data_IF_182394493802
#
_entry.id   IF_182394493802
#
_cell.length_a   1.000
_cell.length_b   1.000
_cell.length_c   1.000
_cell.angle_alpha   90.00
_cell.angle_beta   90.00
_cell.angle_gamma   90.00
#
_symmetry.space_group_name_H-M   'P 1'
#
loop_
_entity.id
_entity.type
_entity.pdbx_description
1 polymer ?
#
# COMPACT_ATOMS: atom_id res chain seq x y z
N UNK A 1 5.22 -4.59 5.33
CA UNK A 1 4.20 -4.76 4.40
C UNK A 1 3.90 -5.91 4.01
N UNK A 2 4.45 -7.00 4.46
CA UNK A 2 4.37 -8.54 4.72
C UNK A 2 2.71 -8.89 5.24
N UNK A 3 2.14 -8.25 6.07
CA UNK A 3 0.45 -8.44 6.54
C UNK A 3 -0.17 -7.49 5.38
N UNK A 4 -0.33 -6.43 4.76
CA UNK A 4 -0.71 -5.95 3.67
C UNK A 4 -0.60 -6.58 2.48
N UNK A 5 0.28 -7.32 2.40
CA UNK A 5 0.00 -8.43 1.76
C UNK A 5 -0.66 -9.30 1.27
N UNK A 6 -0.53 -10.09 2.98
CA UNK A 6 -1.32 -11.09 3.36
C UNK A 6 -3.04 -11.10 3.21
N UNK A 7 -3.15 -10.07 3.53
CA UNK A 7 -4.10 -9.61 3.44
C UNK A 7 -5.58 -8.84 1.77
N UNK A 8 -4.11 -8.76 1.19
CA UNK A 8 -4.66 -8.57 -0.04
C UNK A 8 -4.27 -9.78 -1.21
N UNK A 9 -3.65 -10.98 -0.57
CA UNK A 9 -3.85 -11.98 -1.81
C UNK A 9 -5.59 -12.75 -1.35
N UNK A 10 -6.13 -12.36 -0.66
CA UNK A 10 -7.33 -13.35 -0.79
C UNK A 10 -8.24 -12.48 -1.88
N UNK A 11 -7.34 -10.98 -2.85
CA UNK A 11 -8.32 -10.60 -3.78
C UNK A 11 -7.50 -10.74 -5.18
N UNK A 12 -6.49 -11.04 -4.92
CA UNK A 12 -5.23 -11.33 -6.15
C UNK A 12 -3.88 -11.97 -5.34
N UNK A 13 -4.46 -13.13 -6.00
CA UNK A 13 -3.20 -14.37 -5.60
C UNK A 13 -2.10 -13.87 -6.32
N UNK A 14 -1.74 -13.34 -7.15
CA UNK A 14 -0.52 -12.60 -8.04
C UNK A 14 -0.27 -11.89 -7.66
N UNK A 15 -0.51 -10.91 -6.02
CA UNK A 15 0.20 -9.67 -5.71
C UNK A 15 1.47 -9.81 -5.27
N UNK A 16 1.86 -10.98 -5.53
CA UNK A 16 3.03 -11.01 -4.65
C UNK A 16 4.01 -10.56 -6.15
N UNK A 17 3.92 -10.86 -7.26
CA UNK A 17 4.48 -10.63 -8.45
C UNK A 17 4.26 -8.69 -8.56
N UNK A 18 3.58 -8.12 -8.08
CA UNK A 18 3.15 -6.59 -8.24
C UNK A 18 4.18 -5.49 -7.99
N UNK A 19 4.12 -4.59 -8.71
CA UNK A 19 4.90 -3.65 -7.93
C UNK A 19 4.08 -2.73 -6.97
N UNK A 20 4.36 -2.69 -5.99
CA UNK A 20 3.29 -1.87 -4.62
C UNK A 20 4.38 -0.28 -4.84
N UNK A 21 3.48 1.43 -4.80
CA UNK A 21 3.36 2.00 -5.27
C UNK A 21 2.62 2.91 -4.18
N UNK A 22 3.23 4.30 -3.35
CA UNK A 22 2.77 5.29 -3.01
C UNK A 22 2.86 6.45 -3.44
N UNK A 23 2.69 7.40 -3.80
CA UNK A 23 2.65 9.05 -4.12
C UNK A 23 3.53 8.86 -5.54
N UNK A 24 3.84 7.88 -5.81
CA UNK A 24 4.23 7.60 -7.24
C UNK A 24 6.13 6.94 -6.71
N UNK A 25 5.91 6.21 -5.55
CA UNK A 25 7.23 5.58 -5.18
C UNK A 25 7.45 4.63 -4.74
N UNK A 26 8.17 3.51 -5.07
CA UNK A 26 8.11 2.05 -5.17
C UNK A 26 7.92 1.75 -3.74
N UNK A 27 7.57 0.70 -3.01
CA UNK A 27 7.31 0.21 -1.70
C UNK A 27 8.60 -0.54 -1.41
N UNK A 28 9.32 -0.67 -0.53
CA UNK A 28 9.91 -1.76 0.09
C UNK A 28 9.41 -2.59 0.80
N UNK A 29 9.03 -3.82 0.66
CA UNK A 29 8.19 -4.75 0.81
C UNK A 29 8.35 -5.65 1.89
N UNK A 30 9.93 -5.00 2.61
CA UNK A 30 10.34 -5.95 3.62
C UNK A 30 10.42 -4.81 4.96
N UNK A 31 9.93 -3.43 4.18
CA UNK A 31 9.86 -2.42 5.86
C UNK A 31 8.23 -2.09 6.04
N UNK A 32 8.09 -1.33 7.47
CA UNK A 32 6.41 -1.05 7.79
C UNK A 32 5.82 0.07 7.00
N UNK A 33 4.88 -0.06 6.95
CA UNK A 33 4.34 1.38 6.20
C UNK A 33 4.26 2.49 6.19
N UNK A 34 5.26 3.40 7.54
CA UNK A 34 5.67 3.52 8.25
C UNK A 34 7.17 3.86 7.68
N UNK A 35 7.66 2.69 7.90
CA UNK A 35 9.16 3.41 7.30
C UNK A 35 9.62 3.28 5.67
N UNK A 36 8.29 3.11 5.37
CA UNK A 36 7.90 3.15 3.73
C UNK A 36 7.61 5.31 3.51
N UNK A 37 7.57 5.41 4.71
CA UNK A 37 7.29 6.91 4.68
C UNK A 37 5.75 7.14 5.29
N UNK A 38 4.37 6.03 5.05
CA UNK A 38 3.45 6.23 5.01
C UNK A 38 2.84 6.31 6.99
N UNK A 39 3.03 7.61 7.05
CA UNK A 39 2.68 7.93 8.83
C UNK A 39 1.06 7.70 8.89
N UNK A 40 0.73 7.11 10.15
CA UNK A 40 -0.45 7.44 10.40
C UNK A 40 -0.46 9.26 10.83
N UNK A 41 -1.53 9.79 10.15
CA UNK A 41 -2.23 11.08 9.57
C UNK A 41 -3.57 10.98 10.61
N UNK A 42 -3.71 9.86 11.40
CA UNK A 42 -5.60 10.26 12.00
C UNK A 42 -5.39 11.12 13.06
N UNK A 43 -4.06 11.30 13.93
CA UNK A 43 -4.17 12.35 14.73
C UNK A 43 -4.12 13.93 14.56
N UNK A 44 -3.25 14.47 13.52
CA UNK A 44 -3.85 15.32 12.51
C UNK A 44 -4.90 15.83 11.97
N UNK A 45 -5.80 14.67 11.39
CA UNK A 45 -6.88 14.75 10.67
C UNK A 45 -8.14 15.20 12.21
N UNK A 46 -8.06 14.44 13.46
CA UNK A 46 -8.62 14.41 14.33
C UNK A 46 -8.78 15.96 14.62
N UNK A 47 -7.65 16.60 15.10
CA UNK A 47 -7.50 17.93 15.39
C UNK A 47 -7.86 19.11 13.96
N UNK A 48 -7.51 18.92 13.33
CA UNK A 48 -8.50 19.76 11.65
C UNK A 48 -9.72 19.11 11.79
N UNK A 49 -10.56 18.36 12.56
CA UNK A 49 -11.59 17.74 12.16
C UNK A 49 -12.23 17.80 10.89
N UNK A 50 -10.93 16.65 10.12
CA UNK A 50 -11.00 16.63 8.78
C UNK A 50 -11.69 14.98 8.37
N UNK A 51 -12.73 14.80 7.16
CA UNK A 51 -13.26 13.40 7.83
C UNK A 51 -11.88 12.48 7.00
N UNK A 52 -11.37 11.16 7.96
CA UNK A 52 -10.65 10.28 7.45
C UNK A 52 -10.76 9.36 6.23
N UNK A 53 -12.08 9.51 5.61
CA UNK A 53 -12.52 8.27 4.60
C UNK A 53 -12.27 9.38 3.08
N UNK A 54 -12.14 10.94 3.41
CA UNK A 54 -11.42 11.39 2.52
C UNK A 54 -9.77 11.39 2.12
N UNK A 55 -9.09 11.26 3.01
CA UNK A 55 -7.51 11.52 3.27
C UNK A 55 -7.02 10.29 3.40
N UNK A 56 -7.93 9.01 3.34
CA UNK A 56 -7.53 7.31 3.22
C UNK A 56 -6.01 7.80 1.84
N UNK A 57 -4.65 6.73 2.86
CA UNK A 57 -3.89 6.73 1.68
C UNK A 57 -3.98 6.04 0.56
N UNK A 58 -3.82 6.10 -0.57
CA UNK A 58 -3.97 5.11 -1.85
C UNK A 58 -2.86 4.13 -1.85
N UNK A 59 -2.71 3.13 -1.92
CA UNK A 59 -1.61 1.92 -2.35
C UNK A 59 -1.84 1.20 -4.17
N UNK A 60 -0.80 1.93 -4.77
CA UNK A 60 -1.42 1.69 -5.89
C UNK A 60 -0.70 0.19 -6.27
N UNK A 61 -1.42 -0.72 -7.20
CA UNK A 61 -0.52 -2.20 -7.67
C UNK A 61 -0.06 -1.99 -8.70
N UNK A 62 0.92 -2.01 -9.65
CA UNK A 62 1.38 -2.27 -11.07
C UNK A 62 1.70 -3.30 -11.16
N UNK A 63 1.15 -3.83 -12.11
CA UNK A 63 0.96 -4.97 -13.15
C UNK A 63 2.86 -5.01 -13.48
N UNK A 64 3.53 -5.94 -13.45
CA UNK A 64 4.60 -6.39 -13.83
C UNK A 64 4.40 -7.50 -15.34
N UNK A 65 4.68 -7.27 -15.89
CA UNK A 65 4.92 -8.06 -17.12
C UNK A 65 5.90 -9.42 -17.43
N UNK A 66 5.68 -9.84 -16.29
CA UNK A 66 6.67 -11.15 -15.78
C UNK A 66 6.21 -12.23 -16.49
N UNK A 67 6.48 -12.87 -17.24
CA UNK A 67 5.96 -14.28 -18.36
C UNK A 67 6.14 -15.34 -17.17
N UNK A 68 5.19 -15.36 -16.24
CA UNK A 68 5.38 -15.96 -14.99
C UNK A 68 3.66 -16.39 -15.20
N UNK A 69 3.37 -17.22 -16.33
CA UNK A 69 2.21 -18.06 -16.31
C UNK A 69 3.05 -19.44 -16.34
N UNK A 70 2.88 -20.17 -15.57
CA UNK A 70 2.91 -21.83 -15.79
C UNK A 70 2.01 -22.28 -14.48
#
# INVERSE_FOLDING_TARGET
MEEVLARYLTYNSHAHSYTWKHAGVALNMSLTLEENGLRDDDPELDDLRLDHDLFSPGLLLHFNDDLTEA
#
